data_IF_184168582367
#
_entry.id   IF_184168582367
#
_cell.length_a   1.000
_cell.length_b   1.000
_cell.length_c   1.000
_cell.angle_alpha   90.00
_cell.angle_beta   90.00
_cell.angle_gamma   90.00
#
_symmetry.space_group_name_H-M   'P 1'
#
loop_
_entity.id
_entity.type
_entity.pdbx_description
1 polymer ?
#
# COMPACT_ATOMS: atom_id res chain seq x y z
N UNK A 1 4.22 25.57 9.86
CA UNK A 1 3.26 24.63 9.75
C UNK A 1 2.11 24.64 9.37
N UNK A 2 1.19 23.93 8.49
CA UNK A 2 0.18 23.88 7.83
C UNK A 2 -0.91 23.41 8.22
N UNK A 3 -1.79 23.47 8.92
CA UNK A 3 -3.09 22.45 8.84
C UNK A 3 -3.32 21.74 7.35
N UNK A 4 -4.04 20.64 7.54
CA UNK A 4 -3.82 19.68 6.21
C UNK A 4 -5.30 18.70 6.49
N UNK A 5 -6.09 18.92 5.45
CA UNK A 5 -7.29 17.80 4.86
C UNK A 5 -6.77 17.26 3.75
N UNK A 6 -7.19 15.64 4.01
CA UNK A 6 -6.62 14.59 3.16
C UNK A 6 -7.38 14.55 1.74
N UNK A 7 -7.10 14.14 0.20
CA UNK A 7 -7.93 13.61 -0.36
C UNK A 7 -8.85 12.56 -0.45
N UNK A 8 -10.06 12.51 -0.32
CA UNK A 8 -10.40 11.37 -0.11
C UNK A 8 -10.64 10.19 -1.68
N UNK A 9 -10.66 9.01 -1.49
CA UNK A 9 -10.67 8.22 -2.41
C UNK A 9 -11.78 7.23 -2.04
N UNK A 10 -13.01 7.21 -3.40
CA UNK A 10 -14.23 6.63 -3.01
C UNK A 10 -13.80 5.32 -4.20
N UNK A 11 -12.78 4.72 -3.67
CA UNK A 11 -12.79 3.46 -4.59
C UNK A 11 -14.16 1.79 -4.30
N UNK A 12 -14.62 1.67 -4.61
CA UNK A 12 -15.36 0.63 -4.64
C UNK A 12 -15.18 -0.66 -3.87
N UNK A 13 -13.93 -0.65 -3.13
CA UNK A 13 -13.77 -1.65 -2.41
C UNK A 13 -13.15 -0.86 -1.33
N UNK A 14 -13.32 -0.33 -0.81
CA UNK A 14 -13.59 0.85 0.21
C UNK A 14 -14.30 0.39 1.52
N UNK A 15 -14.04 0.58 2.82
CA UNK A 15 -15.41 0.55 3.93
C UNK A 15 -15.77 2.03 3.99
N UNK A 16 -16.90 1.83 4.53
CA UNK A 16 -18.14 3.11 4.40
C UNK A 16 -17.67 3.52 6.01
N UNK A 17 -17.21 2.42 6.47
CA UNK A 17 -17.06 2.92 8.04
C UNK A 17 -15.44 3.56 9.36
N UNK A 18 -14.40 2.35 8.05
CA UNK A 18 -13.55 2.17 9.26
C UNK A 18 -12.52 3.33 9.11
N UNK A 19 -12.33 4.51 8.00
CA UNK A 19 -12.28 5.94 8.26
C UNK A 19 -12.62 6.72 8.91
N UNK A 20 -14.01 6.64 8.33
CA UNK A 20 -14.74 7.22 9.50
C UNK A 20 -14.79 7.57 10.68
N UNK A 21 -14.92 6.00 11.29
CA UNK A 21 -14.69 6.13 12.50
C UNK A 21 -13.91 5.93 13.30
N UNK A 22 -12.23 6.06 12.63
CA UNK A 22 -11.18 6.75 13.11
C UNK A 22 -10.87 8.06 13.57
N UNK A 23 -11.94 8.42 12.95
CA UNK A 23 -11.90 10.07 13.13
C UNK A 23 -13.72 10.88 13.59
N UNK A 24 -13.99 9.70 14.41
CA UNK A 24 -15.41 9.79 15.44
C UNK A 24 -16.52 11.11 14.78
N UNK A 25 -16.46 10.01 12.91
CA UNK A 25 -17.80 10.53 12.48
C UNK A 25 -17.93 9.11 11.76
N UNK A 26 -19.56 9.75 11.75
CA UNK A 26 -20.40 9.25 11.02
C UNK A 26 -20.06 7.89 9.75
N UNK A 27 -20.54 6.58 9.96
CA UNK A 27 -20.64 6.18 8.89
C UNK A 27 -20.67 6.82 7.16
N UNK A 28 -19.99 6.84 6.28
CA UNK A 28 -20.15 7.18 5.27
C UNK A 28 -21.08 6.74 4.06
N UNK A 29 -22.00 7.67 2.66
CA UNK A 29 -23.13 6.58 2.47
C UNK A 29 -22.56 5.95 1.17
N UNK A 30 -20.61 6.76 0.89
CA UNK A 30 -20.22 5.92 0.00
C UNK A 30 -19.01 5.55 0.42
N UNK A 31 -17.96 4.41 -0.21
CA UNK A 31 -16.92 4.06 0.09
C UNK A 31 -15.91 5.37 1.02
N UNK A 32 -14.73 4.85 1.72
CA UNK A 32 -13.92 5.76 1.98
C UNK A 32 -13.25 4.98 1.94
N UNK A 33 -12.24 4.23 0.71
CA UNK A 33 -11.28 3.57 0.77
C UNK A 33 -9.39 3.89 1.06
N UNK A 34 -9.68 5.44 0.55
CA UNK A 34 -8.33 5.85 1.10
C UNK A 34 -8.36 7.52 1.25
N UNK A 35 -7.66 8.27 2.36
CA UNK A 35 -7.58 9.19 2.80
C UNK A 35 -5.75 9.76 2.30
N UNK A 36 -5.45 10.53 1.17
CA UNK A 36 -4.10 10.95 0.67
C UNK A 36 -3.67 11.88 1.62
N UNK A 37 -2.64 12.09 2.22
CA UNK A 37 -2.09 12.87 2.56
C UNK A 37 -0.44 13.80 2.00
N UNK A 38 -0.04 14.12 1.25
CA UNK A 38 1.18 14.87 0.39
C UNK A 38 0.87 15.51 -0.73
N UNK A 39 1.25 15.72 -1.75
CA UNK A 39 1.33 16.31 -3.22
C UNK A 39 1.30 15.40 -4.36
N UNK A 40 0.30 14.62 -4.35
CA UNK A 40 0.55 13.66 -5.57
C UNK A 40 -0.82 14.46 -6.24
N UNK A 41 -0.11 14.12 -7.45
CA UNK A 41 -1.15 14.97 -8.66
C UNK A 41 -2.29 14.83 -8.75
N UNK A 42 -2.91 13.42 -8.77
CA UNK A 42 -4.12 12.54 -8.10
C UNK A 42 -4.85 12.97 -7.32
N UNK A 43 -4.41 13.90 -6.36
CA UNK A 43 -5.60 14.33 -5.24
C UNK A 43 -4.18 14.46 -4.51
N UNK A 44 -3.68 15.94 -4.42
CA UNK A 44 -3.20 16.22 -3.30
C UNK A 44 -3.68 17.17 -2.02
N UNK A 45 -3.35 17.13 -0.97
CA UNK A 45 -3.96 17.12 0.37
C UNK A 45 -4.51 18.76 0.12
N UNK A 46 -5.17 19.24 0.83
CA UNK A 46 -5.81 20.95 0.82
C UNK A 46 -4.94 21.43 2.33
N UNK A 47 -4.48 22.63 2.04
CA UNK A 47 -4.14 24.05 3.03
C UNK A 47 -5.39 24.65 3.72
N UNK A 48 -6.15 23.64 5.37
CA UNK A 48 -7.39 24.22 5.86
C UNK A 48 -7.08 23.70 7.19
N UNK A 49 -7.83 24.45 8.24
CA UNK A 49 -8.59 23.92 9.39
C UNK A 49 -9.20 22.50 9.42
N UNK A 50 -9.43 22.03 10.56
CA UNK A 50 -10.13 20.82 10.68
C UNK A 50 -9.60 19.31 10.59
N UNK A 51 -10.30 18.61 10.62
CA UNK A 51 -9.72 17.19 10.16
C UNK A 51 -9.34 16.87 9.53
N UNK A 52 -8.22 16.10 9.22
CA UNK A 52 -8.16 15.49 7.85
C UNK A 52 -8.41 14.75 7.68
N UNK A 53 -9.56 14.37 7.93
CA UNK A 53 -10.99 13.65 7.12
C UNK A 53 -12.13 14.35 7.32
N UNK A 54 -12.37 15.67 6.26
CA UNK A 54 -13.31 16.66 6.63
C UNK A 54 -14.39 16.46 5.12
N UNK A 55 -15.32 15.38 5.04
CA UNK A 55 -15.92 15.46 3.65
C UNK A 55 -16.70 16.74 3.46
N UNK A 56 -17.56 17.10 3.96
CA UNK A 56 -17.99 18.38 4.21
C UNK A 56 -17.28 19.64 4.33
N UNK A 57 -16.06 19.46 4.43
CA UNK A 57 -15.52 20.66 4.80
C UNK A 57 -15.28 21.65 2.99
N UNK A 58 -15.59 23.24 3.72
CA UNK A 58 -15.31 24.06 2.66
C UNK A 58 -14.18 23.98 1.41
N UNK A 59 -14.65 23.96 0.06
CA UNK A 59 -13.11 24.45 -0.55
C UNK A 59 -11.70 25.43 -0.28
N UNK A 60 -10.49 24.75 0.09
CA UNK A 60 -9.55 25.02 0.27
C UNK A 60 -9.03 26.25 -0.68
N UNK A 61 -8.07 27.42 -0.14
CA UNK A 61 -8.02 28.22 -1.00
C UNK A 61 -6.28 27.74 -1.86
N UNK A 62 -5.89 26.94 -1.40
CA UNK A 62 -4.35 26.12 -2.13
C UNK A 62 -4.91 24.96 -1.55
N UNK A 63 -3.90 24.18 -2.07
CA UNK A 63 -3.60 23.01 -2.00
C UNK A 63 -2.10 22.50 -1.41
N UNK A 64 -1.28 21.53 -0.77
CA UNK A 64 -0.29 21.09 -0.69
C UNK A 64 1.06 21.37 -1.65
N UNK A 65 0.58 20.54 -2.80
CA UNK A 65 1.58 20.69 -3.62
C UNK A 65 1.78 22.26 -4.58
N UNK A 66 0.64 23.00 -4.66
CA UNK A 66 0.77 24.30 -5.02
C UNK A 66 1.49 24.69 -3.70
N UNK A 67 1.19 24.55 -2.40
CA UNK A 67 1.90 25.79 -1.81
C UNK A 67 3.48 24.94 -1.67
N UNK A 68 3.82 23.47 -1.59
CA UNK A 68 5.32 23.36 -2.06
C UNK A 68 6.08 24.03 -3.25
N UNK A 69 5.38 24.30 -4.74
CA UNK A 69 5.80 24.44 -5.45
C UNK A 69 6.24 25.82 -5.31
N UNK A 70 5.53 27.03 -4.29
CA UNK A 70 5.83 28.34 -4.13
C UNK A 70 7.17 28.51 -3.64
N UNK A 71 7.68 27.42 -3.30
CA UNK A 71 9.30 27.65 -2.53
C UNK A 71 9.58 25.91 -2.41
N UNK A 72 10.39 25.10 -2.77
CA UNK A 72 10.53 24.43 -2.99
C UNK A 72 11.53 24.29 -1.77
N UNK A 73 12.63 24.85 -1.91
CA UNK A 73 13.66 24.69 -1.25
C UNK A 73 13.48 24.64 -0.12
N UNK A 74 12.70 26.25 0.68
CA UNK A 74 12.25 26.19 2.36
C UNK A 74 11.23 24.91 2.60
N UNK A 75 10.57 24.67 1.72
CA UNK A 75 9.54 23.90 1.99
C UNK A 75 9.93 22.23 1.96
N UNK A 76 10.87 21.52 1.51
CA UNK A 76 11.07 20.75 1.22
C UNK A 76 12.65 20.27 1.34
N UNK A 77 13.59 21.52 2.09
CA UNK A 77 15.07 21.56 2.36
C UNK A 77 15.68 21.12 0.71
N UNK A 78 16.96 21.91 0.64
CA UNK A 78 17.98 21.39 -0.51
C UNK A 78 18.01 20.06 -1.33
N UNK A 79 18.15 19.15 -0.01
CA UNK A 79 18.39 17.52 -0.46
C UNK A 79 17.08 16.72 -1.19
N UNK A 80 16.28 16.95 -0.89
CA UNK A 80 14.95 16.56 -1.23
C UNK A 80 14.22 17.35 -2.39
N UNK A 81 14.54 18.89 -2.78
CA UNK A 81 14.05 19.74 -3.72
C UNK A 81 15.08 19.66 -5.10
N UNK A 82 16.63 18.60 -4.84
CA UNK A 82 17.00 18.46 -5.95
C UNK A 82 16.74 17.27 -6.27
N UNK A 83 15.82 16.23 -6.10
CA UNK A 83 15.44 14.83 -6.44
C UNK A 83 13.74 15.33 -6.92
N UNK A 84 13.29 16.32 -6.99
CA UNK A 84 12.19 16.83 -7.48
C UNK A 84 11.27 18.11 -6.53
N UNK A 85 10.54 18.83 -6.98
CA UNK A 85 9.36 20.18 -6.14
C UNK A 85 8.55 19.41 -5.96
N UNK A 86 8.57 17.95 -5.20
CA UNK A 86 7.61 17.89 -4.81
C UNK A 86 7.73 16.57 -3.29
N UNK A 87 6.99 16.36 -2.38
CA UNK A 87 7.09 15.10 -1.62
C UNK A 87 7.50 14.27 -2.39
N UNK A 88 8.88 13.60 -1.73
CA UNK A 88 8.93 11.96 -2.83
C UNK A 88 8.13 11.18 -2.08
N UNK A 89 7.65 11.37 -0.73
CA UNK A 89 6.38 10.24 -0.60
C UNK A 89 4.68 10.49 -0.22
N UNK A 90 4.00 9.68 -0.13
CA UNK A 90 3.00 10.01 -0.12
C UNK A 90 2.29 9.01 1.30
N UNK A 91 1.97 9.80 1.93
CA UNK A 91 0.95 8.98 3.13
C UNK A 91 -0.46 8.94 3.23
N UNK A 92 -0.61 7.55 3.56
CA UNK A 92 -2.22 7.39 3.02
C UNK A 92 -3.04 6.65 4.59
N UNK A 93 -4.26 6.65 5.01
CA UNK A 93 -4.81 5.89 5.51
C UNK A 93 -5.67 4.94 4.36
N UNK A 94 -5.67 4.04 4.50
CA UNK A 94 -6.23 2.72 3.57
C UNK A 94 -7.36 1.58 4.11
N UNK A 95 -8.15 1.51 3.78
CA UNK A 95 -9.18 0.98 4.57
C UNK A 95 -10.02 -0.22 3.27
N UNK A 96 -9.54 -1.26 2.83
CA UNK A 96 -10.01 -2.13 2.57
C UNK A 96 -11.72 -3.18 2.77
N UNK A 97 -12.16 -3.34 2.56
CA UNK A 97 -13.22 -3.78 2.80
C UNK A 97 -13.66 -5.23 1.98
N UNK A 98 -13.28 -5.05 0.79
CA UNK A 98 -13.10 -6.19 -0.52
C UNK A 98 -11.67 -6.22 -0.64
N UNK A 99 -11.48 -7.01 -1.29
CA UNK A 99 -9.92 -7.93 -1.94
C UNK A 99 -9.70 -6.63 -2.97
N UNK A 100 -8.52 -6.26 -3.15
CA UNK A 100 -7.91 -5.17 -3.94
C UNK A 100 -7.44 -5.86 -4.76
N UNK A 101 -6.81 -5.76 -6.78
CA UNK A 101 -6.68 -6.44 -7.50
C UNK A 101 -5.16 -7.00 -7.26
N UNK A 102 -4.42 -7.81 -7.78
CA UNK A 102 -3.27 -8.53 -7.54
C UNK A 102 -2.31 -7.27 -8.48
N UNK A 103 -1.13 -7.03 -7.56
CA UNK A 103 -0.46 -5.81 -8.39
C UNK A 103 1.04 -5.97 -8.18
N UNK A 104 1.57 -5.32 -9.20
CA UNK A 104 3.02 -5.57 -8.78
C UNK A 104 3.87 -3.98 -9.13
N UNK A 105 5.04 -3.84 -8.72
CA UNK A 105 5.36 -2.23 -9.01
C UNK A 105 6.95 -2.54 -9.71
N UNK A 106 7.36 -1.17 -10.53
CA UNK A 106 8.79 -1.64 -10.87
C UNK A 106 9.77 -1.35 -10.30
N UNK A 107 10.65 -1.15 -10.60
CA UNK A 107 12.04 -0.57 -10.06
C UNK A 107 11.89 0.53 -10.59
N UNK A 108 12.64 1.54 -9.99
CA UNK A 108 13.13 2.62 -10.34
C UNK A 108 13.51 2.79 -12.62
N UNK A 109 14.92 2.23 -12.35
CA UNK A 109 15.31 1.74 -13.82
C UNK A 109 14.11 1.68 -14.53
N UNK A 110 13.39 0.67 -14.15
CA UNK A 110 12.53 0.20 -15.01
C UNK A 110 11.11 0.94 -15.51
N UNK A 111 10.96 1.64 -14.72
CA UNK A 111 9.95 2.40 -14.32
C UNK A 111 10.27 3.58 -15.34
N UNK A 112 11.52 4.53 -15.02
CA UNK A 112 11.94 5.20 -15.68
C UNK A 112 11.95 5.07 -17.38
N UNK A 113 12.44 4.02 -17.70
CA UNK A 113 13.05 3.43 -18.85
C UNK A 113 11.81 3.42 -19.65
N UNK A 114 10.45 2.92 -19.60
CA UNK A 114 9.22 2.03 -19.72
C UNK A 114 8.28 3.28 -20.03
N UNK A 115 8.39 4.59 -19.06
CA UNK A 115 7.89 5.64 -19.09
C UNK A 115 8.29 5.50 -20.46
N UNK A 116 9.56 6.27 -20.35
CA UNK A 116 10.42 7.26 -21.93
C UNK A 116 9.57 5.89 -23.49
N UNK A 117 9.67 4.94 -23.03
CA UNK A 117 9.69 3.95 -24.26
C UNK A 117 7.87 4.08 -24.22
N UNK A 118 6.60 4.76 -23.84
CA UNK A 118 5.64 4.71 -24.01
C UNK A 118 5.32 6.04 -24.58
N UNK A 119 6.02 7.45 -24.07
CA UNK A 119 6.02 8.69 -24.50
C UNK A 119 6.79 8.30 -25.76
N UNK A 120 7.63 7.95 -26.44
CA UNK A 120 7.99 7.69 -27.84
C UNK A 120 7.48 6.26 -29.00
N UNK A 121 5.94 6.07 -28.13
CA UNK A 121 5.45 5.32 -28.94
C UNK A 121 3.60 5.98 -28.93
N UNK A 122 3.55 7.00 -28.11
CA UNK A 122 2.83 8.13 -27.83
C UNK A 122 1.41 7.96 -27.45
N UNK A 123 1.60 6.88 -26.13
CA UNK A 123 0.63 6.61 -25.98
C UNK A 123 0.28 7.51 -24.85
N UNK A 124 -1.09 8.26 -24.76
CA UNK A 124 -1.41 9.57 -23.90
C UNK A 124 -1.08 9.09 -22.44
N UNK A 125 -1.06 9.85 -21.20
CA UNK A 125 -1.03 9.74 -19.71
C UNK A 125 -2.40 9.06 -19.48
N UNK A 126 -3.23 9.79 -20.04
CA UNK A 126 -4.99 9.15 -20.07
C UNK A 126 -5.20 8.21 -20.54
N UNK A 127 -4.47 7.28 -21.52
CA UNK A 127 -4.91 5.98 -21.57
C UNK A 127 -5.02 5.20 -21.06
N UNK A 128 -6.20 3.94 -20.42
CA UNK A 128 -6.57 2.95 -19.80
C UNK A 128 -5.41 1.71 -20.32
N UNK A 129 -4.96 1.56 -21.12
CA UNK A 129 -3.74 0.75 -21.44
C UNK A 129 -2.58 1.18 -21.07
N UNK A 130 -2.53 2.33 -20.84
CA UNK A 130 -0.61 2.27 -20.42
C UNK A 130 -0.57 2.17 -18.86
N UNK A 131 0.53 1.41 -19.06
CA UNK A 131 1.23 0.84 -18.08
C UNK A 131 1.88 1.97 -17.15
N UNK A 132 2.63 3.01 -17.33
CA UNK A 132 3.96 3.55 -16.83
C UNK A 132 3.56 5.31 -16.87
N UNK A 133 2.59 5.60 -15.50
CA UNK A 133 2.52 7.12 -15.23
C UNK A 133 3.65 8.02 -14.56
N UNK A 134 4.24 7.77 -14.73
CA UNK A 134 5.39 8.84 -13.99
C UNK A 134 6.97 7.63 -14.02
N UNK A 135 8.27 7.90 -13.59
CA UNK A 135 9.51 7.96 -14.07
C UNK A 135 10.01 7.06 -12.38
N UNK A 136 8.86 6.83 -11.59
CA UNK A 136 9.45 6.59 -10.42
C UNK A 136 8.87 5.02 -10.14
N UNK A 137 9.55 4.48 -8.77
CA UNK A 137 9.20 3.53 -8.37
C UNK A 137 8.15 3.85 -7.34
N UNK A 138 7.27 2.62 -6.94
CA UNK A 138 6.28 2.09 -5.92
C UNK A 138 6.36 1.41 -5.00
N UNK A 139 7.83 1.33 -4.03
CA UNK A 139 7.81 0.77 -2.80
C UNK A 139 6.71 0.97 -1.92
N UNK A 140 6.13 0.54 -1.11
CA UNK A 140 5.14 0.49 0.09
C UNK A 140 6.25 -0.14 0.98
N UNK A 141 5.12 0.64 2.60
CA UNK A 141 4.70 -0.32 3.87
C UNK A 141 3.58 0.31 4.39
N UNK A 142 3.29 -0.64 4.91
CA UNK A 142 1.54 -0.67 5.15
C UNK A 142 2.55 -1.19 6.90
N UNK A 143 1.42 -0.57 7.96
CA UNK A 143 1.38 -0.52 9.49
C UNK A 143 0.18 -0.22 9.30
N UNK A 144 -0.26 -1.93 10.04
CA UNK A 144 -1.49 -1.75 10.82
C UNK A 144 -2.14 -1.35 11.31
N UNK A 145 -2.75 -0.78 11.81
CA UNK A 145 -3.84 -0.31 12.98
C UNK A 145 -5.07 -0.68 13.48
N UNK A 146 -5.26 -1.84 12.35
CA UNK A 146 -6.07 -2.91 12.71
C UNK A 146 -5.76 -3.94 12.38
N UNK A 147 -6.46 -4.93 12.88
CA UNK A 147 -5.73 -6.74 12.16
C UNK A 147 -6.15 -6.26 10.66
N UNK A 148 -5.11 -6.82 9.83
CA UNK A 148 -4.86 -6.38 8.36
C UNK A 148 -4.29 -7.95 7.75
N UNK A 149 -5.32 -7.61 6.67
CA UNK A 149 -5.05 -9.26 5.90
C UNK A 149 -4.51 -8.63 4.39
N UNK A 150 -3.21 -9.75 3.66
CA UNK A 150 -2.78 -9.23 2.41
C UNK A 150 -2.48 -10.49 2.29
N UNK A 151 -2.00 -10.61 0.61
CA UNK A 151 -0.52 -11.84 0.09
C UNK A 151 0.32 -10.82 0.12
N UNK A 152 1.34 -11.66 -0.20
CA UNK A 152 2.64 -10.40 -0.62
C UNK A 152 3.68 -11.84 -1.14
N UNK A 153 4.27 -11.70 -2.21
CA UNK A 153 5.53 -12.40 -2.37
C UNK A 153 4.58 -13.87 -2.94
N UNK A 154 6.04 -14.67 -3.56
CA UNK A 154 5.70 -15.75 -4.14
C UNK A 154 5.89 -17.01 -2.63
N UNK A 155 5.56 -18.03 -2.48
CA UNK A 155 5.26 -18.96 -1.79
C UNK A 155 7.09 -19.74 -2.35
N UNK A 156 7.49 -20.69 -1.04
CA UNK A 156 8.27 -21.44 -2.46
C UNK A 156 7.95 -22.52 -3.07
N UNK A 157 8.15 -22.96 -4.02
CA UNK A 157 7.49 -23.70 -5.18
C UNK A 157 6.94 -25.59 -4.45
N UNK A 158 7.96 -25.84 -3.26
CA UNK A 158 7.41 -26.92 -2.59
C UNK A 158 6.22 -26.68 -1.79
N UNK A 159 6.26 -25.22 -1.31
CA UNK A 159 4.74 -25.28 -0.35
C UNK A 159 3.76 -25.07 -0.95
N UNK A 160 4.18 -24.43 -2.52
CA UNK A 160 2.80 -24.34 -3.99
C UNK A 160 2.46 -25.63 -3.73
N UNK A 161 3.51 -26.95 -3.88
CA UNK A 161 2.77 -28.09 -4.55
C UNK A 161 1.81 -28.62 -3.43
N UNK A 162 2.70 -28.62 -1.93
CA UNK A 162 1.82 -29.11 -0.73
C UNK A 162 0.14 -28.18 -0.85
N UNK A 163 0.31 -27.34 -0.96
CA UNK A 163 -1.16 -26.72 -1.26
C UNK A 163 -1.93 -26.75 -2.11
N UNK A 164 -1.64 -27.31 -3.39
CA UNK A 164 -2.57 -27.41 -4.36
C UNK A 164 -2.40 -29.08 -4.81
N UNK A 165 -2.16 -30.07 -3.90
CA UNK A 165 -2.24 -31.64 -3.66
C UNK A 165 -3.38 -31.57 -3.43
N UNK A 166 -3.61 -32.74 -4.18
CA UNK A 166 -5.56 -33.10 -3.92
C UNK A 166 -6.36 -32.44 -4.49
N UNK A 167 -6.23 -31.33 -5.34
CA UNK A 167 -7.39 -30.72 -5.89
C UNK A 167 -7.60 -31.51 -7.06
N UNK A 168 -8.70 -32.00 -7.47
CA UNK A 168 -9.43 -32.92 -8.52
C UNK A 168 -9.52 -32.19 -9.75
N UNK A 169 -9.01 -31.07 -10.11
CA UNK A 169 -8.61 -30.36 -11.65
C UNK A 169 -7.46 -29.81 -12.19
N UNK A 170 -7.80 -29.69 -13.35
CA UNK A 170 -6.65 -29.83 -14.63
C UNK A 170 -5.73 -28.56 -13.99
N UNK A 171 -6.28 -27.52 -13.72
CA UNK A 171 -5.27 -26.44 -13.09
C UNK A 171 -4.11 -26.77 -12.26
N UNK A 172 -5.02 -27.25 -11.28
CA UNK A 172 -3.64 -28.16 -10.12
C UNK A 172 -2.87 -29.02 -10.70
N UNK A 173 -3.56 -29.90 -11.80
CA UNK A 173 -2.35 -30.84 -12.02
C UNK A 173 -1.36 -30.36 -13.28
N UNK A 174 -1.46 -29.36 -13.66
CA UNK A 174 -0.61 -28.66 -14.85
C UNK A 174 0.22 -27.91 -13.97
N UNK A 175 -0.03 -26.99 -13.12
CA UNK A 175 0.75 -26.52 -11.68
C UNK A 175 1.66 -26.90 -11.44
N UNK A 176 1.41 -28.63 -11.18
CA UNK A 176 2.14 -29.62 -10.43
C UNK A 176 2.84 -30.23 -11.27
N UNK A 177 2.66 -30.30 -12.83
CA UNK A 177 3.58 -30.79 -13.68
C UNK A 177 4.28 -29.50 -13.92
N UNK A 178 4.83 -28.38 -13.86
CA UNK A 178 5.51 -27.40 -14.02
C UNK A 178 6.55 -27.36 -12.58
N UNK A 179 6.28 -27.72 -11.18
CA UNK A 179 6.66 -27.91 -10.33
C UNK A 179 7.18 -28.96 -9.94
N UNK A 180 6.89 -30.16 -10.54
CA UNK A 180 7.50 -31.32 -10.53
C UNK A 180 8.67 -31.39 -11.13
N UNK A 181 8.89 -30.51 -12.67
CA UNK A 181 9.55 -30.20 -13.41
C UNK A 181 11.12 -29.33 -13.04
N UNK A 182 10.39 -28.33 -12.40
CA UNK A 182 11.56 -27.37 -11.93
C UNK A 182 10.56 -26.99 -10.03
N UNK A 183 11.44 -27.33 -9.37
CA UNK A 183 11.41 -26.28 -7.67
C UNK A 183 11.93 -25.21 -7.28
N UNK A 184 12.36 -24.39 -8.92
CA UNK A 184 13.37 -23.11 -8.47
C UNK A 184 12.16 -22.26 -8.71
N UNK A 185 12.32 -20.70 -9.03
CA UNK A 185 11.97 -19.36 -9.44
C UNK A 185 11.13 -19.85 -10.91
N UNK A 186 11.49 -20.33 -11.69
CA UNK A 186 11.26 -20.40 -13.08
C UNK A 186 9.78 -21.28 -13.07
N UNK A 187 9.79 -22.55 -12.13
CA UNK A 187 8.67 -23.27 -12.18
C UNK A 187 7.43 -22.60 -11.35
N UNK A 188 8.14 -21.38 -10.60
CA UNK A 188 6.84 -20.40 -10.04
C UNK A 188 6.37 -19.38 -11.25
N UNK A 189 7.26 -19.30 -12.03
CA UNK A 189 7.38 -18.24 -13.08
C UNK A 189 6.25 -18.89 -14.49
N UNK A 190 6.52 -20.49 -14.44
CA UNK A 190 6.16 -21.08 -15.56
C UNK A 190 4.23 -21.30 -14.85
N UNK A 191 3.91 -21.66 -13.83
CA UNK A 191 2.69 -21.31 -12.81
C UNK A 191 1.95 -20.07 -13.42
N UNK A 192 2.76 -19.22 -13.25
CA UNK A 192 1.89 -17.59 -13.04
C UNK A 192 1.89 -17.36 -14.98
N UNK A 193 2.37 -17.46 -15.12
CA UNK A 193 2.03 -17.37 -16.81
C UNK A 193 1.58 -18.32 -17.30
N UNK A 194 1.31 -19.41 -17.39
CA UNK A 194 0.15 -20.32 -17.45
C UNK A 194 -1.31 -19.64 -17.02
N UNK A 195 -1.10 -19.10 -15.69
CA UNK A 195 -2.79 -18.19 -15.60
C UNK A 195 -3.06 -17.26 -15.77
N UNK A 196 -2.14 -16.17 -16.70
CA UNK A 196 -2.29 -14.88 -17.18
C UNK A 196 -2.14 -14.95 -18.62
N UNK A 197 -1.51 -15.56 -19.14
CA UNK A 197 -1.25 -15.88 -20.81
C UNK A 197 -2.19 -15.66 -21.34
N UNK A 198 -2.63 -14.97 -22.26
CA UNK A 198 -4.02 -15.51 -23.46
C UNK A 198 -4.09 -16.76 -23.69
N UNK A 199 -3.06 -17.33 -23.93
CA UNK A 199 -2.60 -18.65 -24.69
C UNK A 199 -2.96 -19.56 -24.12
N UNK A 200 -2.65 -19.89 -22.60
CA UNK A 200 -2.81 -20.54 -21.61
C UNK A 200 -3.50 -20.64 -20.84
N UNK A 201 -4.02 -19.11 -20.52
CA UNK A 201 -4.80 -18.97 -19.57
C UNK A 201 -6.39 -20.03 -19.32
N UNK A 202 -6.59 -20.29 -17.93
CA UNK A 202 -7.94 -21.36 -17.91
C UNK A 202 -8.95 -20.56 -17.94
N UNK A 203 -10.04 -21.49 -18.48
CA UNK A 203 -11.38 -20.46 -18.25
C UNK A 203 -12.16 -20.48 -17.35
N UNK A 204 -12.93 -19.68 -17.05
CA UNK A 204 -13.93 -19.43 -15.62
C UNK A 204 -14.61 -20.63 -15.29
N UNK A 205 -14.89 -21.73 -15.89
CA UNK A 205 -15.18 -22.98 -15.35
C UNK A 205 -14.12 -24.20 -14.58
N UNK A 206 -12.99 -23.67 -15.45
CA UNK A 206 -11.95 -24.38 -14.77
C UNK A 206 -11.44 -23.38 -13.26
N UNK A 207 -11.23 -22.42 -13.53
CA UNK A 207 -11.20 -21.89 -12.27
C UNK A 207 -12.74 -22.11 -11.21
N UNK A 208 -13.38 -21.83 -11.34
CA UNK A 208 -14.66 -22.54 -10.53
C UNK A 208 -14.64 -23.65 -9.99
N UNK A 209 -14.03 -24.85 -11.18
CA UNK A 209 -14.04 -26.33 -10.39
C UNK A 209 -12.49 -26.40 -9.51
N UNK A 210 -11.75 -25.59 -9.42
CA UNK A 210 -10.90 -25.35 -8.28
C UNK A 210 -11.38 -24.97 -7.04
N UNK A 211 -11.64 -24.05 -7.29
CA UNK A 211 -12.30 -23.12 -6.25
C UNK A 211 -13.36 -23.96 -5.30
N UNK A 212 -14.12 -24.75 -6.16
CA UNK A 212 -15.03 -26.23 -5.38
C UNK A 212 -14.42 -27.37 -5.06
N UNK A 213 -12.80 -27.41 -5.71
CA UNK A 213 -12.21 -28.49 -4.87
C UNK A 213 -11.71 -27.55 -3.02
N UNK A 214 -10.91 -26.30 -3.29
CA UNK A 214 -10.82 -25.56 -2.13
C UNK A 214 -12.32 -25.83 -1.08
N UNK A 215 -13.27 -25.48 -1.45
CA UNK A 215 -14.54 -25.19 -0.54
C UNK A 215 -14.67 -26.82 -0.02
N UNK A 216 -14.56 -27.93 -1.22
CA UNK A 216 -14.82 -28.95 -0.28
C UNK A 216 -13.97 -30.31 0.63
N UNK A 217 -12.61 -29.46 0.84
CA UNK A 217 -11.52 -29.69 1.54
C UNK A 217 -11.54 -28.76 2.85
N UNK A 218 -12.48 -28.05 2.50
CA UNK A 218 -12.41 -26.74 3.94
C UNK A 218 -13.27 -27.41 4.71
N UNK A 219 -15.18 -27.97 3.75
CA UNK A 219 -16.16 -28.53 4.68
C UNK A 219 -15.69 -29.89 5.12
N UNK A 220 -14.70 -30.76 4.86
CA UNK A 220 -14.27 -32.52 5.04
C UNK A 220 -12.91 -31.84 6.20
N UNK A 221 -12.81 -30.40 6.27
CA UNK A 221 -11.16 -30.35 7.34
C UNK A 221 -9.84 -31.30 6.80
N UNK A 222 -10.21 -31.59 5.35
CA UNK A 222 -8.74 -31.82 4.69
C UNK A 222 -7.75 -31.10 4.32
N UNK A 223 -7.77 -29.86 4.21
CA UNK A 223 -6.87 -28.97 3.74
C UNK A 223 -6.00 -28.95 4.19
N UNK A 224 -4.53 -28.91 2.99
CA UNK A 224 -3.48 -28.58 3.86
C UNK A 224 -3.31 -27.26 4.23
N UNK A 225 -4.14 -26.37 3.99
CA UNK A 225 -3.49 -25.12 4.02
C UNK A 225 -5.06 -24.21 4.46
N UNK A 226 -5.74 -24.29 5.42
CA UNK A 226 -6.96 -23.78 5.36
C UNK A 226 -7.24 -21.96 5.22
N UNK A 227 -6.34 -21.83 5.48
CA UNK A 227 -5.82 -20.14 5.22
C UNK A 227 -5.98 -19.70 3.75
N UNK A 228 -5.05 -20.79 2.69
CA UNK A 228 -5.01 -20.14 1.42
C UNK A 228 -6.44 -20.43 1.07
N UNK A 229 -6.61 -22.18 1.25
CA UNK A 229 -8.17 -21.86 0.54
C UNK A 229 -9.41 -21.12 1.18
N UNK A 230 -9.14 -20.58 2.07
CA UNK A 230 -10.02 -19.27 2.48
C UNK A 230 -9.90 -18.27 1.79
N UNK A 231 -8.80 -17.70 1.10
CA UNK A 231 -8.45 -16.36 0.41
C UNK A 231 -9.06 -17.21 -0.89
N UNK A 232 -8.82 -17.75 -1.56
CA UNK A 232 -9.60 -18.76 -2.61
C UNK A 232 -10.58 -18.68 -2.40
N UNK A 233 -11.32 -18.86 -1.68
CA UNK A 233 -13.21 -18.93 -1.69
C UNK A 233 -13.76 -17.47 -1.44
N UNK A 234 -12.55 -16.39 -0.38
CA UNK A 234 -13.21 -15.13 -0.84
C UNK A 234 -12.57 -14.16 -1.62
N UNK A 235 -11.46 -14.61 -2.59
CA UNK A 235 -11.35 -13.75 -3.48
C UNK A 235 -12.04 -14.13 -4.68
N UNK A 236 -12.71 -15.48 -5.16
CA UNK A 236 -13.93 -16.20 -6.03
C UNK A 236 -15.40 -15.37 -5.93
N UNK A 237 -15.50 -14.87 -4.12
CA UNK A 237 -16.96 -14.52 -4.39
C UNK A 237 -17.21 -12.75 -4.84
N UNK A 238 -15.90 -11.88 -4.88
CA UNK A 238 -15.65 -10.74 -5.50
C UNK A 238 -15.61 -10.72 -6.76
N UNK A 239 -14.56 -12.01 -7.21
CA UNK A 239 -13.80 -11.78 -8.57
C UNK A 239 -13.92 -13.40 -9.17
N UNK A 240 -15.14 -14.04 -9.23
CA UNK A 240 -15.79 -14.76 -9.97
C UNK A 240 -15.31 -15.79 -11.25
N UNK A 241 -14.36 -15.83 -11.39
CA UNK A 241 -13.49 -17.32 -12.63
C UNK A 241 -12.43 -16.04 -12.73
N UNK A 242 -12.10 -15.22 -12.35
CA UNK A 242 -10.86 -14.72 -12.16
C UNK A 242 -9.27 -15.71 -12.33
N UNK A 243 -8.82 -15.70 -12.92
CA UNK A 243 -7.10 -16.35 -12.38
C UNK A 243 -6.65 -16.26 -11.90
N UNK A 244 -6.41 -14.92 -11.16
CA UNK A 244 -6.10 -14.16 -9.84
C UNK A 244 -6.41 -14.46 -8.87
N UNK A 245 -7.45 -15.64 -8.80
CA UNK A 245 -8.22 -16.18 -7.86
C UNK A 245 -7.33 -17.51 -7.44
N UNK A 246 -6.42 -18.23 -8.25
CA UNK A 246 -5.58 -19.54 -8.22
C UNK A 246 -4.23 -18.98 -8.07
N UNK A 247 -3.74 -17.74 -8.95
CA UNK A 247 -2.90 -17.50 -8.59
C UNK A 247 -2.66 -16.61 -7.23
N UNK A 248 -3.06 -16.37 -6.06
CA UNK A 248 -3.34 -16.49 -4.62
C UNK A 248 -2.40 -17.08 -3.75
N UNK A 249 -3.03 -18.85 -4.98
CA UNK A 249 -2.15 -20.10 -4.18
C UNK A 249 -0.83 -20.15 -3.87
N UNK A 250 0.00 -19.07 -5.62
CA UNK A 250 0.98 -18.99 -5.15
C UNK A 250 1.96 -18.18 -4.32
N UNK A 251 0.85 -17.30 -3.57
CA UNK A 251 1.39 -15.81 -2.70
C UNK A 251 1.32 -16.46 -1.24
N UNK A 252 2.03 -15.72 -0.80
CA UNK A 252 2.25 -15.94 0.95
C UNK A 252 1.52 -15.27 1.88
N UNK A 253 0.10 -16.05 2.18
CA UNK A 253 -0.88 -15.14 3.25
C UNK A 253 0.08 -14.05 4.18
N UNK A 254 -0.83 -13.42 4.29
CA UNK A 254 -0.33 -11.92 5.41
C UNK A 254 -1.09 -11.52 6.76
N UNK A 255 -0.87 -11.81 7.62
CA UNK A 255 -1.93 -11.28 8.65
C UNK A 255 -0.98 -10.49 9.45
N UNK A 256 -1.36 -8.85 9.65
CA UNK A 256 -0.55 -8.02 10.56
C UNK A 256 -1.41 -8.06 11.90
N UNK A 257 -0.84 -7.80 12.92
CA UNK A 257 -1.80 -6.87 14.23
C UNK A 257 -1.96 -5.61 14.29
N UNK A 258 -2.53 -4.86 15.12
CA UNK A 258 -2.54 -3.42 15.26
C UNK A 258 -0.33 -3.36 15.47
N UNK A 259 0.36 -2.44 14.80
CA UNK A 259 1.53 -2.18 15.07
C UNK A 259 2.77 -2.88 14.09
N UNK A 260 2.01 -3.87 13.56
CA UNK A 260 3.11 -4.48 12.87
C UNK A 260 2.90 -3.59 11.17
N UNK A 261 4.45 -3.80 10.55
CA UNK A 261 4.47 -2.95 9.53
C UNK A 261 4.66 -4.27 8.38
N UNK A 262 4.00 -4.39 7.01
CA UNK A 262 4.89 -4.85 5.63
C UNK A 262 5.17 -3.90 5.14
N UNK A 263 6.51 -4.20 4.37
CA UNK A 263 7.30 -3.84 3.14
C UNK A 263 6.92 -4.47 1.79
N UNK A 264 6.61 -3.77 1.05
CA UNK A 264 6.70 -4.43 -0.55
C UNK A 264 7.86 -3.88 -1.81
N UNK A 265 8.55 -4.52 -1.71
CA UNK A 265 9.57 -3.89 -2.62
C UNK A 265 9.13 -3.99 -4.22
N UNK A 266 9.83 -3.30 -5.03
CA UNK A 266 9.52 -3.43 -6.43
C UNK A 266 9.81 -5.01 -6.82
N UNK A 267 8.97 -5.81 -7.89
CA UNK A 267 8.77 -6.90 -8.13
C UNK A 267 8.14 -7.83 -7.30
N UNK A 268 7.77 -7.36 -6.48
CA UNK A 268 7.05 -8.15 -5.21
C UNK A 268 5.28 -8.48 -6.04
N UNK A 269 4.72 -9.25 -5.98
CA UNK A 269 3.28 -9.34 -6.42
C UNK A 269 2.73 -9.54 -5.19
N UNK A 270 1.54 -8.83 -5.02
CA UNK A 270 0.98 -8.21 -3.55
C UNK A 270 -0.64 -7.97 -3.65
N UNK A 271 -1.70 -8.56 -2.76
CA UNK A 271 -2.97 -7.33 -2.63
C UNK A 271 -3.34 -7.29 -1.08
N UNK A 272 -3.66 -6.41 -0.97
CA UNK A 272 -4.17 -5.80 0.69
C UNK A 272 -5.88 -6.75 0.15
N UNK A 273 -6.35 -7.41 1.38
CA UNK A 273 -7.66 -8.28 1.55
C UNK A 273 -8.82 -7.43 2.53
N UNK A 274 -8.18 -6.84 3.37
CA UNK A 274 -9.14 -6.25 3.96
C UNK A 274 -8.60 -5.66 5.40
N UNK A 275 -9.00 -5.05 6.23
CA UNK A 275 -8.53 -4.12 7.14
C UNK A 275 -8.36 -2.33 7.44
N UNK A 276 -7.32 -2.13 8.19
CA UNK A 276 -7.32 -0.50 8.42
C UNK A 276 -5.74 -0.07 8.71
N UNK A 277 -5.23 0.78 7.97
CA UNK A 277 -3.93 0.48 7.81
C UNK A 277 -3.05 1.94 7.72
N UNK A 278 -2.03 2.57 7.98
CA UNK A 278 -1.40 3.53 7.44
C UNK A 278 -0.33 3.10 6.13
N UNK A 279 -0.27 3.55 5.24
CA UNK A 279 0.55 3.34 3.87
C UNK A 279 1.02 4.44 3.54
N UNK A 280 2.44 3.87 3.52
CA UNK A 280 3.75 5.09 3.12
C UNK A 280 4.29 4.52 1.58
N UNK A 281 4.31 5.44 0.87
CA UNK A 281 4.79 5.17 -0.61
C UNK A 281 5.52 6.15 -0.83
N UNK A 282 6.79 5.68 -1.82
CA UNK A 282 7.31 6.83 -2.96
C UNK A 282 6.06 7.04 -3.67
N UNK A 283 6.21 8.74 -4.06
CA UNK A 283 5.21 8.64 -5.06
C UNK A 283 5.35 8.91 -6.37
N UNK A 284 4.08 7.70 -6.72
CA UNK A 284 4.15 6.88 -8.34
C UNK A 284 2.90 6.29 -8.26
N UNK A 285 2.48 6.50 -9.46
CA UNK A 285 1.20 6.17 -9.87
C UNK A 285 1.30 4.38 -10.20
N UNK A 286 2.58 3.92 -10.62
CA UNK A 286 3.02 2.87 -11.97
C UNK A 286 2.31 1.40 -11.01
N UNK A 287 1.30 1.25 -11.80
CA UNK A 287 0.70 -0.43 -11.26
C UNK A 287 0.87 -1.49 -12.00
N UNK A 288 1.20 -2.71 -12.05
CA UNK A 288 0.89 -3.15 -13.22
C UNK A 288 -0.10 -4.44 -12.28
N UNK A 289 -0.95 -4.41 -13.24
CA UNK A 289 -2.20 -5.55 -12.77
C UNK A 289 -1.90 -7.18 -12.92
N UNK A 290 -2.15 -8.11 -12.07
CA UNK A 290 -2.13 -9.55 -12.74
C UNK A 290 -3.38 -10.26 -11.78
N UNK A 291 -4.46 -10.17 -12.31
CA UNK A 291 -5.79 -10.34 -11.61
C UNK A 291 -6.50 -9.53 -11.06
N UNK A 292 -7.95 -10.03 -10.69
CA UNK A 292 -8.95 -9.75 -9.79
C UNK A 292 -9.25 -7.93 -9.87
N UNK A 293 -9.34 -7.94 -11.51
CA UNK A 293 -9.57 -6.88 -12.09
C UNK A 293 -10.51 -6.76 -12.89
N UNK A 294 -11.09 -5.75 -13.19
CA UNK A 294 -11.70 -5.27 -14.93
C UNK A 294 -11.10 -4.96 -15.53
N UNK A 295 -9.81 -4.54 -15.18
CA UNK A 295 -9.02 -3.24 -15.84
C UNK A 295 -8.07 -3.84 -16.76
N UNK A 296 -7.21 -3.09 -17.44
CA UNK A 296 -5.99 -4.14 -18.45
C UNK A 296 -5.07 -4.69 -18.07
N UNK A 297 -4.81 -5.49 -18.22
CA UNK A 297 -3.74 -5.89 -17.91
C UNK A 297 -2.60 -6.20 -18.91
N UNK A 298 -1.33 -5.56 -19.05
CA UNK A 298 -0.37 -5.97 -19.93
C UNK A 298 0.63 -7.32 -19.52
N UNK A 299 0.40 -8.26 -19.87
CA UNK A 299 0.65 -9.50 -19.91
C UNK A 299 2.41 -9.67 -19.69
N UNK A 300 2.89 -9.45 -20.94
CA UNK A 300 4.26 -9.16 -20.86
C UNK A 300 5.05 -8.27 -20.12
N UNK A 301 4.58 -7.26 -19.89
CA UNK A 301 5.58 -6.22 -18.96
C UNK A 301 5.18 -6.54 -17.89
N UNK A 302 4.28 -7.20 -17.27
CA UNK A 302 3.93 -7.82 -16.09
C UNK A 302 4.85 -9.09 -15.73
N UNK A 303 4.62 -9.69 -16.74
CA UNK A 303 5.95 -11.02 -16.29
C UNK A 303 7.58 -10.60 -16.39
N UNK A 304 7.87 -9.33 -16.98
CA UNK A 304 9.05 -8.73 -16.88
C UNK A 304 9.17 -7.68 -15.65
N UNK A 305 8.05 -7.90 -14.98
CA UNK A 305 8.33 -6.47 -13.78
C UNK A 305 8.32 -7.50 -12.59
N UNK A 306 7.78 -9.11 -12.89
CA UNK A 306 7.77 -9.60 -11.53
C UNK A 306 9.33 -10.34 -11.00
N UNK A 307 9.17 -10.60 -9.88
CA UNK A 307 10.57 -11.06 -8.67
C UNK A 307 9.90 -12.66 -8.79
N UNK A 308 10.06 -13.82 -9.47
CA UNK A 308 9.50 -14.62 -9.12
C UNK A 308 10.30 -15.45 -8.04
N UNK A 309 11.63 -15.02 -7.43
CA UNK A 309 12.10 -15.75 -6.11
C UNK A 309 11.12 -15.87 -4.71
N UNK A 310 11.09 -17.07 -4.55
CA UNK A 310 10.06 -17.17 -3.18
C UNK A 310 11.01 -16.90 -2.16
N UNK A 311 10.48 -15.71 -2.02
CA UNK A 311 10.76 -15.20 0.00
C UNK A 311 9.75 -15.17 1.00
N UNK A 312 10.19 -14.91 2.16
CA UNK A 312 8.90 -14.52 3.00
C UNK A 312 8.70 -13.26 2.81
N UNK A 313 7.18 -12.83 3.52
CA UNK A 313 6.78 -11.78 3.22
C UNK A 313 7.66 -10.43 4.22
N UNK A 314 8.29 -9.01 3.61
CA UNK A 314 9.26 -8.70 4.48
C UNK A 314 8.29 -7.57 5.24
N UNK A 315 8.70 -8.37 6.92
CA UNK A 315 8.35 -7.26 7.96
C UNK A 315 9.28 -6.71 8.55
N UNK A 316 9.08 -4.94 8.52
CA UNK A 316 9.70 -4.26 9.26
C UNK A 316 9.58 -4.10 10.52
N UNK A 317 10.32 -4.74 11.32
CA UNK A 317 10.07 -4.21 13.04
C UNK A 317 10.43 -2.77 13.34
N UNK A 318 9.75 -2.18 14.44
CA UNK A 318 10.01 -0.83 14.62
C UNK A 318 11.67 -0.58 15.52
N UNK A 319 12.42 0.38 15.10
CA UNK A 319 13.66 0.88 15.76
C UNK A 319 12.62 1.83 17.05
N UNK A 320 13.19 1.80 18.41
CA UNK A 320 13.13 2.51 19.53
C UNK A 320 14.15 3.79 19.63
N UNK A 321 13.65 4.63 18.62
CA UNK A 321 14.51 5.82 18.54
C UNK A 321 14.18 6.81 19.71
N UNK A 322 13.39 6.66 20.62
CA UNK A 322 13.03 6.92 22.29
C UNK A 322 11.86 6.21 22.91
N UNK A 323 11.47 6.43 24.25
CA UNK A 323 11.01 5.62 24.89
C UNK A 323 9.66 6.21 24.51
N UNK A 324 9.50 7.06 23.76
CA UNK A 324 7.81 7.34 23.06
C UNK A 324 8.06 7.28 21.52
N UNK A 325 9.05 7.50 20.86
CA UNK A 325 9.22 6.72 19.41
C UNK A 325 9.59 5.34 18.94
N UNK A 326 8.80 4.95 18.05
CA UNK A 326 9.20 3.91 16.93
C UNK A 326 9.18 4.71 15.94
N UNK A 327 10.45 4.29 15.30
CA UNK A 327 10.55 4.39 13.27
C UNK A 327 10.93 3.22 12.86
N UNK A 328 9.96 2.81 11.62
CA UNK A 328 10.06 1.81 10.61
C UNK A 328 10.66 1.94 9.73
N UNK A 329 12.11 1.70 9.59
CA UNK A 329 12.89 2.19 8.43
C UNK A 329 12.48 1.13 7.36
N UNK A 330 11.81 1.63 6.42
CA UNK A 330 12.12 0.66 4.47
C UNK A 330 13.58 0.90 4.33
N UNK A 331 13.84 -0.19 3.63
CA UNK A 331 15.37 -0.08 2.61
C UNK A 331 15.27 0.91 1.44
N UNK A 332 14.72 2.23 1.60
CA UNK A 332 14.20 3.09 0.19
C UNK A 332 14.88 4.33 1.27
N UNK A 333 14.83 5.61 0.02
CA UNK A 333 15.49 6.67 0.41
C UNK A 333 14.73 7.96 0.21
N UNK A 334 12.95 7.53 -0.08
CA UNK A 334 11.85 8.29 -0.44
C UNK A 334 11.23 8.59 0.97
N UNK A 335 11.40 7.48 1.98
CA UNK A 335 10.33 7.41 3.28
C UNK A 335 11.14 6.98 4.59
N UNK A 336 10.62 7.08 5.48
CA UNK A 336 10.26 6.42 6.53
C UNK A 336 9.12 6.54 7.46
N UNK A 337 8.33 6.04 8.17
CA UNK A 337 7.36 5.87 9.18
C UNK A 337 7.71 5.74 10.29
N UNK A 338 7.59 6.92 11.51
CA UNK A 338 7.29 7.13 12.85
C UNK A 338 6.03 6.92 13.47
N UNK A 339 5.85 6.43 14.73
CA UNK A 339 5.00 6.16 15.65
C UNK A 339 5.21 6.41 16.84
N UNK A 340 4.59 8.08 17.59
CA UNK A 340 5.00 8.32 18.73
C UNK A 340 4.04 8.71 19.79
N UNK A 341 4.13 7.49 21.11
CA UNK A 341 3.24 7.19 21.81
C UNK A 341 3.08 8.20 23.01
N UNK A 342 2.55 9.19 23.14
CA UNK A 342 2.50 10.35 24.08
C UNK A 342 1.55 9.99 25.41
N UNK A 343 2.10 9.90 26.63
CA UNK A 343 1.54 9.55 27.94
C UNK A 343 1.11 11.24 28.75
N UNK A 344 1.95 12.17 28.57
CA UNK A 344 1.98 13.34 29.30
C UNK A 344 2.24 14.78 28.85
N UNK A 345 1.66 15.54 29.38
CA UNK A 345 1.90 16.78 29.26
C UNK A 345 3.23 17.49 29.74
N UNK A 346 3.32 17.03 30.60
CA UNK A 346 4.52 17.64 31.83
C UNK A 346 6.23 17.21 30.92
N UNK A 347 6.32 16.23 29.70
CA UNK A 347 7.40 16.04 29.41
C UNK A 347 7.24 16.08 27.99
N UNK A 348 8.58 16.83 27.74
CA UNK A 348 8.67 17.36 26.05
C UNK A 348 9.78 16.24 25.43
N UNK A 349 9.68 15.77 24.54
CA UNK A 349 10.16 14.62 24.09
C UNK A 349 10.33 15.33 22.30
N UNK A 350 11.50 15.12 21.47
CA UNK A 350 12.21 15.52 20.25
C UNK A 350 11.48 14.25 19.40
N UNK A 351 10.87 14.81 18.65
CA UNK A 351 10.58 13.89 17.51
C UNK A 351 11.80 13.76 16.50
N UNK A 352 11.84 12.75 15.43
CA UNK A 352 12.90 12.42 14.50
C UNK A 352 13.15 13.07 13.27
N UNK A 353 13.93 12.96 12.48
CA UNK A 353 13.78 13.78 11.35
C UNK A 353 14.10 15.23 11.69
N UNK A 354 14.29 15.87 10.35
CA UNK A 354 14.55 17.34 9.78
C UNK A 354 14.22 18.09 8.62
N UNK A 355 13.75 16.74 7.68
CA UNK A 355 13.11 17.27 6.46
C UNK A 355 11.64 17.62 6.19
N UNK A 356 10.89 17.42 5.17
CA UNK A 356 9.35 17.53 5.52
C UNK A 356 8.63 16.97 5.66
N UNK A 357 7.63 17.58 7.04
CA UNK A 357 7.42 16.02 7.50
C UNK A 357 5.28 16.36 7.51
N UNK A 358 5.17 15.00 7.43
CA UNK A 358 2.98 14.94 7.38
C UNK A 358 2.89 14.20 8.67
N UNK A 359 2.51 15.17 9.65
CA UNK A 359 2.04 14.27 11.23
C UNK A 359 0.54 14.66 11.24
N UNK A 360 0.16 13.44 11.80
CA UNK A 360 -1.49 12.70 11.26
C UNK A 360 -1.68 12.38 13.14
N UNK A 361 -2.57 13.29 14.35
CA UNK A 361 -2.53 12.21 15.46
C UNK A 361 -4.21 11.50 15.16
N UNK A 362 -3.82 10.14 15.66
CA UNK A 362 -4.65 9.06 15.75
C UNK A 362 -5.39 9.00 16.88
N UNK A 363 -5.26 9.64 18.32
CA UNK A 363 -5.59 9.72 19.15
C UNK A 363 -5.17 11.16 19.90
N UNK A 364 -5.67 11.54 21.09
CA UNK A 364 -5.94 12.39 22.15
C UNK A 364 -5.48 13.78 21.40
N UNK A 365 -4.58 14.65 22.13
CA UNK A 365 -4.38 15.84 21.95
C UNK A 365 -2.69 15.99 22.25
N UNK A 366 -1.88 16.45 21.19
CA UNK A 366 -0.40 16.80 20.83
C UNK A 366 0.12 18.29 20.79
N UNK A 367 0.25 18.91 21.80
CA UNK A 367 1.28 20.02 20.95
C UNK A 367 2.38 19.82 20.29
N UNK A 368 2.54 20.65 19.42
CA UNK A 368 3.49 20.25 18.31
C UNK A 368 4.59 21.78 18.10
N UNK A 369 5.53 21.96 18.88
CA UNK A 369 6.72 22.78 18.49
C UNK A 369 7.53 23.02 17.53
N UNK A 370 7.95 24.13 17.10
CA UNK A 370 9.63 24.43 16.42
C UNK A 370 10.19 25.42 17.44
N UNK A 371 10.98 26.09 16.84
CA UNK A 371 11.58 27.39 17.65
C UNK A 371 10.28 28.53 17.76
N UNK A 372 9.18 28.57 16.47
CA UNK A 372 8.52 30.29 16.06
C UNK A 372 7.59 30.09 16.34
N UNK A 373 6.81 27.95 16.09
CA UNK A 373 5.35 27.91 16.27
C UNK A 373 5.25 26.98 17.14
N UNK A 374 3.79 26.61 17.86
CA UNK A 374 3.23 26.01 18.10
C UNK A 374 2.10 25.49 17.98
N UNK A 375 1.60 24.23 17.55
CA UNK A 375 0.10 24.07 17.55
C UNK A 375 -0.41 22.79 18.05
N UNK A 376 -1.11 22.71 18.80
CA UNK A 376 -1.77 21.32 19.26
C UNK A 376 -2.98 21.27 18.03
N UNK A 377 -2.37 19.44 17.90
CA UNK A 377 -2.94 18.45 16.97
C UNK A 377 -4.25 17.67 18.38
N UNK A 378 -5.27 17.90 17.84
CA UNK A 378 -6.60 17.04 18.35
C UNK A 378 -6.42 15.52 17.74
N UNK A 379 -7.34 14.88 18.60
CA UNK A 379 -7.61 13.28 17.36
C UNK A 379 -7.93 13.80 16.46
N UNK A 380 -7.60 13.17 15.19
CA UNK A 380 -7.89 13.58 13.67
C UNK A 380 -7.28 14.22 12.97
N UNK A 381 -6.50 15.49 13.70
CA UNK A 381 -5.90 16.63 13.12
C UNK A 381 -4.23 16.63 12.39
N UNK A 382 -4.54 16.35 11.16
CA UNK A 382 -2.89 16.78 10.37
C UNK A 382 -2.34 18.01 10.10
N UNK A 383 -0.99 17.69 10.14
CA UNK A 383 -0.13 18.98 9.65
C UNK A 383 0.71 18.88 8.73
N UNK A 384 1.29 19.28 8.16
CA UNK A 384 2.58 19.82 7.07
C UNK A 384 3.72 20.48 7.64
N UNK A 385 4.75 20.11 8.05
CA UNK A 385 5.66 20.54 8.68
C UNK A 385 6.93 21.02 7.40
N UNK A 386 7.66 22.38 7.15
CA UNK A 386 8.43 22.59 6.08
C UNK A 386 10.11 22.22 6.91
N UNK A 387 10.94 21.87 5.75
CA UNK A 387 12.13 21.49 6.67
C UNK A 387 12.60 22.86 7.24
N UNK A 388 12.39 23.96 6.48
CA UNK A 388 13.04 25.26 7.07
C UNK A 388 12.99 25.39 8.51
N UNK A 389 11.84 24.39 9.38
CA UNK A 389 11.11 24.88 10.44
C UNK A 389 12.16 23.95 11.35
N UNK A 390 13.04 22.89 11.00
CA UNK A 390 13.85 22.22 11.60
C UNK A 390 13.17 21.43 12.71
N UNK A 391 13.75 21.49 13.58
CA UNK A 391 13.31 20.27 14.85
C UNK A 391 12.23 20.44 15.70
N UNK A 392 11.46 19.60 15.59
CA UNK A 392 10.43 19.37 16.36
C UNK A 392 10.39 18.49 17.49
N UNK A 393 9.42 19.79 18.96
CA UNK A 393 8.84 19.03 19.89
C UNK A 393 7.82 18.84 20.36
N UNK A 394 7.40 17.89 21.02
CA UNK A 394 6.17 17.19 21.42
C UNK A 394 5.81 16.58 22.69
N UNK A 395 4.64 17.00 23.10
CA UNK A 395 3.74 16.78 24.26
C UNK A 395 2.51 17.16 24.41
N UNK A 396 2.22 15.64 25.22
CA UNK A 396 0.97 15.61 25.19
C UNK A 396 0.23 14.06 25.82
N UNK A 397 -0.86 13.64 25.01
CA UNK A 397 -1.41 12.03 25.29
C UNK A 397 -2.00 12.04 24.08
N UNK A 398 -2.02 10.70 23.73
CA UNK A 398 -2.13 10.45 22.41
C UNK A 398 -1.13 9.66 21.69
N UNK A 399 -1.38 9.44 20.02
CA UNK A 399 -0.73 8.48 19.30
C UNK A 399 -0.64 9.29 18.09
N UNK A 400 0.99 9.35 17.55
CA UNK A 400 1.24 10.76 16.44
C UNK A 400 1.89 9.97 15.69
N UNK A 401 1.59 9.58 14.08
CA UNK A 401 2.03 9.80 13.08
C UNK A 401 2.87 10.66 12.33
N UNK A 402 4.42 10.11 11.72
CA UNK A 402 4.85 10.90 11.07
C UNK A 402 5.85 10.13 10.00
N UNK A 403 5.85 11.00 8.66
CA UNK A 403 5.85 10.57 7.73
C UNK A 403 6.96 11.17 7.13
N UNK A 404 8.50 11.16 7.07
CA UNK A 404 9.38 11.41 6.98
C UNK A 404 10.48 11.36 5.48
N UNK A 405 11.44 12.28 4.76
CA UNK A 405 12.76 11.32 4.38
C UNK A 405 14.15 10.94 5.69
N UNK A 406 14.19 9.83 5.12
CA UNK A 406 15.31 9.96 5.66
C UNK A 406 16.76 10.20 6.23
#
# INVERSE_FOLDING_TARGET
MERLRGAVKDYAWGSTSAIPALFDTVESETPVAELWLGTHTAGPATIGDGLAYSPEAPPAETDLRTYVLADPQGALGDDVARMGNTLPYLLKLIAPAKPLSLQVHPSREQAAQRFEDEERQGVPLSDPTRSYRDRNHKPELLLALDRFEAVAGFRAPRRVADVITGLPCEIAETMLSYLREDLSAEGIRRCFEYLLSEESRPSSDKVAALVAGCRARLERGESPSERADRIVTLLDSHYPGDPGVVASLLLNPVTLQPGEALFVPAGTVHAYLSGLGVEIMANSDNVLRAGLTSKHIDVPELLATVDYVAAPPIRIAPEHVSEVTRTYYAPVEDFELSVADLRTWNDTRSLPGRGPRILLALSGAIEVATKEQRITLNHGEGIFVRADEGKLQVRGVGKLIQADVP
#
